data_IF_350810529606
#
_entry.id   IF_350810529606
#
_cell.length_a   1.000
_cell.length_b   1.000
_cell.length_c   1.000
_cell.angle_alpha   90.00
_cell.angle_beta   90.00
_cell.angle_gamma   90.00
#
_symmetry.space_group_name_H-M   'P 1'
#
loop_
_entity.id
_entity.type
_entity.pdbx_description
1 polymer ?
#
# COMPACT_ATOMS: atom_id res chain seq x y z
N UNK A 1 -28.78 -3.14 25.44
CA UNK A 1 -28.07 -2.35 25.71
C UNK A 1 -27.18 -1.79 25.15
N UNK A 2 -26.53 -2.69 24.33
CA UNK A 2 -25.42 -1.59 23.88
C UNK A 2 -25.63 -1.10 22.92
N UNK A 3 -26.40 -0.78 22.27
CA UNK A 3 -26.75 0.32 21.16
C UNK A 3 -27.11 1.40 21.86
N UNK A 4 -27.66 1.39 22.87
CA UNK A 4 -27.69 3.19 23.27
C UNK A 4 -25.91 3.99 24.19
N UNK A 5 -24.98 3.07 24.36
CA UNK A 5 -24.43 3.59 25.19
C UNK A 5 -22.66 4.39 24.37
N UNK A 6 -22.86 4.20 23.48
CA UNK A 6 -21.62 4.51 22.63
C UNK A 6 -22.14 5.01 21.37
N UNK A 7 -23.24 5.73 21.10
CA UNK A 7 -23.64 6.39 19.36
C UNK A 7 -23.07 5.90 18.56
N UNK A 8 -22.79 3.98 18.26
CA UNK A 8 -23.05 2.79 17.11
C UNK A 8 -23.57 3.46 16.36
N UNK A 9 -23.88 3.62 15.14
CA UNK A 9 -24.55 3.67 13.95
C UNK A 9 -24.05 2.09 13.66
N UNK A 10 -24.68 0.92 13.29
CA UNK A 10 -24.66 -0.73 13.24
C UNK A 10 -25.28 -0.26 11.84
N UNK A 11 -24.55 -0.98 10.70
CA UNK A 11 -25.46 -1.10 9.17
C UNK A 11 -26.68 -1.88 10.11
N UNK A 12 -28.36 -1.24 9.31
CA UNK A 12 -29.07 -1.83 10.01
C UNK A 12 -29.27 -3.15 8.42
N UNK A 13 -29.26 -4.21 9.01
CA UNK A 13 -29.42 -5.23 7.87
C UNK A 13 -30.58 -5.68 7.32
N UNK A 14 -31.91 -5.27 8.27
CA UNK A 14 -33.14 -5.18 8.15
C UNK A 14 -33.97 -4.23 6.75
N UNK A 15 -32.88 -3.37 6.42
CA UNK A 15 -33.28 -2.77 5.66
C UNK A 15 -33.35 -3.54 3.96
N UNK A 16 -34.30 -2.99 3.27
CA UNK A 16 -35.06 -4.16 1.81
C UNK A 16 -33.53 -3.98 0.65
N UNK A 17 -32.79 -2.47 0.82
CA UNK A 17 -31.99 -2.30 -0.24
C UNK A 17 -30.69 -3.15 -0.25
N UNK A 18 -30.28 -3.76 1.54
CA UNK A 18 -29.28 -4.53 1.59
C UNK A 18 -29.14 -5.59 1.14
N UNK A 19 -27.80 -6.12 0.57
CA UNK A 19 -27.66 -7.56 -0.19
C UNK A 19 -27.20 -8.48 0.66
N UNK A 20 -27.91 -9.21 0.19
CA UNK A 20 -27.94 -10.72 0.90
C UNK A 20 -26.56 -11.58 0.61
N UNK A 21 -25.56 -11.87 0.29
CA UNK A 21 -23.89 -11.67 0.11
C UNK A 21 -23.71 -10.62 2.00
N UNK A 22 -24.10 -9.21 1.63
CA UNK A 22 -23.46 -8.68 2.97
C UNK A 22 -24.70 -9.00 4.12
N UNK A 23 -25.45 -9.66 4.62
CA UNK A 23 -26.10 -9.74 5.55
C UNK A 23 -25.46 -10.87 5.92
N UNK A 24 -25.12 -11.95 5.05
CA UNK A 24 -24.44 -13.38 4.58
C UNK A 24 -22.88 -12.83 5.42
N UNK A 25 -22.13 -12.37 5.16
CA UNK A 25 -21.03 -12.01 5.60
C UNK A 25 -21.11 -10.85 6.96
N UNK A 26 -21.61 -10.25 7.93
CA UNK A 26 -21.96 -9.73 8.85
C UNK A 26 -22.83 -10.34 10.21
N UNK A 27 -23.40 -11.41 9.41
CA UNK A 27 -23.61 -12.64 10.69
C UNK A 27 -22.89 -13.15 11.53
N UNK A 28 -23.50 -13.31 12.39
CA UNK A 28 -22.35 -14.32 13.47
C UNK A 28 -22.61 -15.67 12.70
N UNK A 29 -21.74 -16.40 12.37
CA UNK A 29 -21.73 -17.85 12.12
C UNK A 29 -20.88 -18.86 13.27
N UNK A 30 -21.27 -19.88 13.86
CA UNK A 30 -21.31 -20.37 14.83
C UNK A 30 -20.06 -21.40 14.33
N UNK A 31 -19.16 -21.56 15.37
CA UNK A 31 -17.61 -22.54 15.09
C UNK A 31 -18.58 -23.76 14.52
N UNK A 32 -17.94 -24.65 13.64
CA UNK A 32 -18.28 -25.75 13.16
C UNK A 32 -17.83 -26.90 14.31
N UNK A 33 -17.06 -26.32 15.38
CA UNK A 33 -16.41 -27.58 16.26
C UNK A 33 -16.86 -26.76 17.74
N UNK A 34 -18.30 -25.82 18.06
CA UNK A 34 -18.50 -25.71 19.17
C UNK A 34 -17.15 -24.26 19.90
N UNK A 35 -17.09 -24.49 21.18
CA UNK A 35 -16.51 -23.47 21.70
C UNK A 35 -15.38 -23.66 22.00
N UNK A 36 -14.35 -22.71 21.16
CA UNK A 36 -12.50 -22.86 21.13
C UNK A 36 -11.98 -23.25 22.71
N UNK A 37 -11.26 -23.86 22.83
CA UNK A 37 -10.56 -24.29 24.01
C UNK A 37 -9.85 -22.75 25.02
N UNK A 38 -9.13 -22.54 24.11
CA UNK A 38 -8.42 -21.73 24.22
C UNK A 38 -9.05 -20.39 24.15
N UNK A 39 -9.48 -19.72 23.46
CA UNK A 39 -10.26 -18.45 23.54
C UNK A 39 -11.97 -18.71 23.97
N UNK A 40 -12.16 -19.64 24.01
CA UNK A 40 -13.72 -19.36 24.39
C UNK A 40 -14.40 -19.05 23.56
N UNK A 41 -14.06 -18.32 22.48
CA UNK A 41 -15.31 -18.07 21.56
C UNK A 41 -16.03 -19.00 20.69
N UNK A 42 -17.71 -18.63 20.41
CA UNK A 42 -18.27 -19.80 20.14
C UNK A 42 -18.92 -20.02 18.43
N UNK A 43 -18.24 -17.87 18.24
CA UNK A 43 -19.02 -17.61 16.64
C UNK A 43 -17.63 -17.23 16.15
N UNK A 44 -17.78 -17.23 14.67
CA UNK A 44 -16.84 -16.25 14.14
C UNK A 44 -18.22 -14.84 13.63
N UNK A 45 -17.54 -14.02 14.27
CA UNK A 45 -17.93 -12.59 13.48
C UNK A 45 -16.80 -11.76 12.78
N UNK A 46 -17.67 -10.86 11.75
CA UNK A 46 -16.95 -10.48 10.58
C UNK A 46 -17.51 -9.14 10.59
N UNK A 47 -16.96 -8.11 10.46
CA UNK A 47 -16.58 -6.79 10.40
C UNK A 47 -16.39 -5.71 9.66
N UNK A 48 -17.16 -4.66 9.49
CA UNK A 48 -16.70 -3.88 8.48
C UNK A 48 -16.43 -2.36 9.23
N UNK A 49 -15.24 -1.72 8.54
CA UNK A 49 -14.70 -0.82 9.13
C UNK A 49 -16.31 0.54 9.66
N UNK A 50 -16.54 1.34 10.78
CA UNK A 50 -16.81 1.98 11.34
C UNK A 50 -18.25 3.16 10.16
N UNK A 51 -17.23 3.98 9.97
CA UNK A 51 -17.36 4.97 8.74
C UNK A 51 -18.03 4.36 7.60
N UNK A 52 -18.23 2.72 7.43
CA UNK A 52 -18.92 2.36 5.92
C UNK A 52 -20.21 2.14 6.57
N UNK A 53 -20.43 2.52 7.82
CA UNK A 53 -22.28 2.58 7.75
C UNK A 53 -22.72 3.85 6.89
N UNK A 54 -21.90 5.05 6.45
CA UNK A 54 -22.67 5.95 6.05
C UNK A 54 -21.81 6.01 4.53
N UNK A 55 -21.55 4.60 3.89
CA UNK A 55 -21.71 3.80 2.45
C UNK A 55 -22.73 2.44 2.18
N UNK A 56 -23.44 2.63 3.25
CA UNK A 56 -24.09 1.08 2.98
C UNK A 56 -24.79 1.10 1.80
N UNK A 57 -25.23 1.98 0.69
CA UNK A 57 -25.55 1.68 -0.38
C UNK A 57 -24.61 1.46 -1.48
N UNK A 58 -23.60 1.72 -1.23
CA UNK A 58 -22.51 1.38 -2.06
C UNK A 58 -21.79 -0.07 -1.18
N UNK A 59 -21.73 -0.12 -0.16
CA UNK A 59 -21.22 -1.82 0.30
C UNK A 59 -22.57 -2.81 -0.37
N UNK A 60 -23.68 -2.63 -0.82
CA UNK A 60 -24.26 -3.18 -0.59
C UNK A 60 -24.70 -3.52 -2.16
N UNK A 61 -24.04 -2.24 -3.07
CA UNK A 61 -23.65 -2.63 -4.40
C UNK A 61 -22.91 -3.53 -4.57
N UNK A 62 -21.55 -3.45 -3.83
CA UNK A 62 -20.99 -3.73 -3.17
C UNK A 62 -20.56 -5.60 -3.12
N UNK A 63 -21.63 -5.69 -2.46
CA UNK A 63 -22.12 -6.89 -2.19
C UNK A 63 -23.25 -7.58 -3.12
N UNK A 64 -23.57 -6.85 -4.24
CA UNK A 64 -24.21 -7.35 -5.00
C UNK A 64 -23.67 -8.48 -6.76
N UNK A 65 -23.67 -9.74 -6.25
CA UNK A 65 -22.78 -10.42 -6.93
C UNK A 65 -23.40 -12.07 -6.86
N UNK A 66 -23.20 -12.94 -7.86
CA UNK A 66 -23.72 -14.09 -8.11
C UNK A 66 -22.59 -14.78 -7.84
N UNK A 67 -23.17 -15.56 -6.36
CA UNK A 67 -22.14 -16.64 -5.34
C UNK A 67 -22.00 -18.06 -6.90
N UNK A 68 -20.23 -17.94 -6.74
CA UNK A 68 -19.74 -19.06 -7.38
C UNK A 68 -19.76 -19.00 -8.64
N UNK A 69 -20.47 -17.50 -9.14
CA UNK A 69 -20.26 -16.60 -10.57
C UNK A 69 -19.11 -15.99 -10.57
N UNK A 70 -18.56 -15.00 -11.89
CA UNK A 70 -17.94 -14.15 -12.25
C UNK A 70 -17.93 -12.84 -10.78
N UNK A 71 -16.70 -12.55 -10.47
CA UNK A 71 -16.96 -11.24 -9.75
C UNK A 71 -16.90 -10.14 -10.50
N UNK A 72 -18.35 -9.58 -10.66
CA UNK A 72 -18.13 -7.75 -11.04
C UNK A 72 -17.18 -7.25 -11.60
N UNK A 73 -16.63 -6.57 -12.45
CA UNK A 73 -15.31 -5.72 -12.42
C UNK A 73 -15.93 -3.98 -12.49
N UNK A 74 -15.76 -4.36 -10.62
CA UNK A 74 -16.09 -2.80 -9.96
C UNK A 74 -14.90 -2.64 -9.15
N UNK A 75 -13.81 -2.32 -9.89
CA UNK A 75 -12.82 -1.69 -8.90
C UNK A 75 -12.75 -0.73 -8.43
N UNK A 76 -13.18 0.50 -9.19
CA UNK A 76 -13.38 1.34 -8.81
C UNK A 76 -14.21 2.18 -7.67
N UNK A 77 -15.84 1.04 -7.41
CA UNK A 77 -16.71 1.00 -6.60
C UNK A 77 -15.66 0.41 -5.19
N UNK A 78 -14.80 -0.46 -5.28
CA UNK A 78 -13.98 -0.74 -3.96
C UNK A 78 -13.03 -0.03 -3.60
N UNK A 79 -12.73 1.00 -4.69
CA UNK A 79 -11.60 1.81 -4.31
C UNK A 79 -12.34 3.07 -3.71
N UNK A 80 -13.47 3.42 -3.96
CA UNK A 80 -14.76 4.05 -3.48
C UNK A 80 -14.86 3.76 -1.62
N UNK A 81 -15.50 2.73 -1.81
CA UNK A 81 -15.33 2.11 -0.59
C UNK A 81 -14.31 2.07 0.49
N UNK A 82 -13.17 1.82 0.01
CA UNK A 82 -11.70 2.12 0.81
C UNK A 82 -11.80 3.61 1.38
N UNK A 83 -11.71 4.51 0.74
CA UNK A 83 -11.77 5.52 0.31
C UNK A 83 -12.73 6.32 1.83
N UNK A 84 -13.93 5.76 1.77
CA UNK A 84 -15.13 6.03 2.43
C UNK A 84 -15.18 5.28 4.10
N UNK A 85 -13.45 4.60 4.27
CA UNK A 85 -13.64 4.08 5.51
C UNK A 85 -14.06 2.29 5.48
N UNK A 86 -14.60 2.08 4.44
CA UNK A 86 -14.61 0.27 4.33
C UNK A 86 -14.08 -0.61 3.91
N UNK A 87 -12.36 -0.02 4.60
CA UNK A 87 -11.58 -1.05 4.61
C UNK A 87 -11.15 -1.79 6.07
N UNK A 88 -10.98 -3.37 5.71
CA UNK A 88 -11.08 -4.50 4.79
C UNK A 88 -12.49 -4.44 4.16
N UNK A 89 -12.15 -4.52 2.88
CA UNK A 89 -13.29 -4.48 2.30
C UNK A 89 -13.98 -6.03 2.78
N UNK A 90 -15.26 -6.24 2.32
CA UNK A 90 -15.62 -8.07 2.84
C UNK A 90 -15.47 -8.71 1.68
N UNK A 91 -15.17 -10.25 2.61
CA UNK A 91 -15.10 -11.10 1.01
C UNK A 91 -16.12 -11.15 0.17
N UNK A 92 -15.66 -11.48 -0.96
CA UNK A 92 -16.74 -12.09 -2.15
C UNK A 92 -16.74 -13.71 -2.09
N UNK A 93 -17.88 -14.02 -2.36
CA UNK A 93 -17.93 -15.92 -2.66
C UNK A 93 -18.26 -15.76 -4.27
N UNK A 94 -17.50 -15.22 -5.09
CA UNK A 94 -17.27 -15.32 -6.52
C UNK A 94 -15.57 -15.39 -6.93
N UNK A 95 -15.92 -15.91 -8.10
CA UNK A 95 -14.82 -16.34 -9.02
C UNK A 95 -13.58 -15.41 -9.79
N UNK A 96 -12.39 -14.67 -8.87
CA UNK A 96 -11.89 -13.67 -9.71
C UNK A 96 -11.85 -13.76 -11.37
N UNK A 97 -11.93 -12.69 -11.91
CA UNK A 97 -11.03 -12.97 -13.41
C UNK A 97 -10.09 -13.91 -13.50
N UNK A 98 -9.83 -14.44 -14.52
CA UNK A 98 -8.80 -15.47 -15.19
C UNK A 98 -8.56 -14.67 -15.79
N UNK A 99 -6.92 -14.63 -15.15
CA UNK A 99 -5.89 -14.00 -17.08
C UNK A 99 -5.02 -14.82 -17.06
N UNK A 100 -5.03 -15.12 -18.81
CA UNK A 100 -3.38 -16.13 -18.69
C UNK A 100 -2.49 -15.87 -18.73
N UNK A 101 -1.41 -16.70 -18.67
CA UNK A 101 0.10 -16.17 -18.15
C UNK A 101 0.43 -16.91 -19.46
N UNK A 102 0.61 -15.79 -20.18
CA UNK A 102 1.45 -16.34 -21.94
C UNK A 102 1.91 -15.26 -22.25
N UNK A 103 3.60 -15.89 -22.68
CA UNK A 103 4.82 -15.03 -23.04
C UNK A 103 5.35 -14.49 -21.71
N UNK A 104 5.11 -15.33 -21.02
CA UNK A 104 6.25 -14.56 -19.08
C UNK A 104 7.34 -15.40 -19.69
N UNK A 105 8.88 -14.88 -19.15
CA UNK A 105 10.13 -15.89 -19.30
C UNK A 105 10.63 -16.08 -17.75
N UNK A 106 11.62 -16.99 -18.17
CA UNK A 106 12.09 -17.10 -16.40
C UNK A 106 13.02 -15.45 -15.44
N UNK A 107 12.35 -15.74 -14.42
CA UNK A 107 12.76 -15.19 -13.35
C UNK A 107 14.63 -15.08 -13.70
N UNK A 108 15.19 -13.96 -14.05
CA UNK A 108 15.11 -12.36 -13.27
C UNK A 108 14.46 -11.31 -14.62
N UNK A 109 14.87 -12.04 -16.03
CA UNK A 109 14.70 -11.85 -17.47
C UNK A 109 13.04 -11.43 -17.59
N UNK A 110 12.33 -11.89 -16.71
CA UNK A 110 10.37 -11.76 -16.76
C UNK A 110 10.53 -9.89 -16.03
N UNK A 111 11.41 -9.32 -15.35
CA UNK A 111 10.74 -8.21 -14.38
C UNK A 111 11.04 -7.16 -15.49
N UNK A 112 12.18 -7.13 -16.54
CA UNK A 112 12.48 -5.88 -17.19
C UNK A 112 11.95 -6.01 -18.78
N UNK A 113 11.34 -7.00 -19.15
CA UNK A 113 10.73 -6.76 -20.42
C UNK A 113 9.26 -7.01 -20.92
N UNK A 114 9.01 -6.48 -22.25
CA UNK A 114 7.30 -6.95 -22.52
C UNK A 114 7.12 -8.11 -22.48
N UNK A 115 6.08 -8.07 -22.18
CA UNK A 115 4.72 -9.79 -21.95
C UNK A 115 4.13 -8.79 -22.73
N UNK A 116 3.03 -10.29 -23.28
CA UNK A 116 2.07 -10.46 -23.63
C UNK A 116 1.38 -9.06 -22.97
N UNK A 117 0.32 -8.58 -24.24
CA UNK A 117 -0.68 -7.45 -23.73
C UNK A 117 -2.03 -8.56 -22.70
N UNK A 118 -2.37 -9.45 -23.05
CA UNK A 118 -3.19 -10.83 -22.94
C UNK A 118 -3.03 -10.94 -21.52
N UNK A 119 -1.81 -10.46 -20.93
CA UNK A 119 -2.18 -10.91 -19.51
C UNK A 119 -2.50 -10.02 -18.38
N UNK A 120 -2.75 -8.59 -18.69
CA UNK A 120 -3.44 -7.68 -17.86
C UNK A 120 -4.61 -7.30 -17.65
N UNK A 121 -5.49 -6.68 -17.04
CA UNK A 121 -7.05 -6.33 -16.60
C UNK A 121 -6.70 -4.76 -17.64
N UNK A 122 -7.24 -4.27 -18.34
CA UNK A 122 -7.74 -2.92 -18.69
C UNK A 122 -8.52 -2.55 -18.28
N UNK A 123 -9.66 -2.88 -17.14
CA UNK A 123 -10.63 -2.39 -16.62
C UNK A 123 -10.66 -1.36 -16.09
N UNK A 124 -11.51 -0.49 -15.95
CA UNK A 124 -11.46 1.48 -15.03
C UNK A 124 -10.23 2.05 -15.38
N UNK A 125 -9.31 1.49 -16.75
CA UNK A 125 -8.73 1.96 -17.53
C UNK A 125 -9.10 3.02 -18.96
N UNK A 126 -8.65 4.22 -19.55
CA UNK A 126 -9.10 4.66 -20.57
C UNK A 126 -8.31 4.37 -21.69
N UNK A 127 -7.13 3.66 -21.13
CA UNK A 127 -6.04 2.86 -22.07
C UNK A 127 -5.99 1.20 -22.46
N UNK A 128 -6.25 0.91 -23.19
CA UNK A 128 -6.54 -0.60 -23.71
C UNK A 128 -5.01 -1.30 -24.08
N UNK A 129 -3.92 -0.53 -24.05
CA UNK A 129 -2.79 -1.36 -24.50
C UNK A 129 -1.97 -0.33 -23.59
N UNK A 130 -0.50 -1.03 -23.76
CA UNK A 130 0.49 -0.18 -23.21
C UNK A 130 1.15 0.73 -23.69
N UNK A 131 0.45 0.91 -24.98
CA UNK A 131 1.27 1.92 -26.32
C UNK A 131 0.93 3.16 -25.51
N UNK A 132 -0.74 2.74 -25.36
CA UNK A 132 -1.61 3.78 -24.81
C UNK A 132 -1.37 4.65 -23.40
N UNK A 133 -0.31 3.56 -22.88
CA UNK A 133 -0.06 4.24 -21.00
C UNK A 133 0.85 5.12 -21.22
N UNK A 134 2.08 4.49 -21.91
CA UNK A 134 2.60 5.11 -22.09
C UNK A 134 2.75 6.27 -22.90
N UNK A 135 2.17 6.84 -23.42
CA UNK A 135 1.71 8.14 -23.84
C UNK A 135 0.94 9.03 -22.94
N UNK A 136 0.50 8.83 -22.00
CA UNK A 136 0.11 9.22 -20.80
C UNK A 136 0.74 9.93 -19.69
N UNK A 137 0.50 10.90 -19.25
CA UNK A 137 1.32 11.43 -17.97
C UNK A 137 0.01 10.66 -17.11
N UNK A 138 0.46 9.72 -15.85
CA UNK A 138 -0.94 9.26 -15.28
C UNK A 138 -0.95 10.01 -13.87
N UNK A 139 0.18 10.39 -13.38
CA UNK A 139 0.47 11.58 -12.39
C UNK A 139 1.63 11.95 -12.46
N UNK A 140 2.09 12.86 -11.13
CA UNK A 140 3.38 13.63 -11.28
C UNK A 140 4.51 12.39 -11.21
N UNK A 141 4.49 11.45 -10.40
CA UNK A 141 5.27 10.38 -10.41
C UNK A 141 5.51 9.47 -11.45
N UNK A 142 4.72 9.23 -11.97
CA UNK A 142 4.38 8.33 -12.93
C UNK A 142 4.04 8.83 -14.71
N UNK A 143 5.10 9.23 -15.07
CA UNK A 143 5.42 9.27 -16.47
C UNK A 143 5.74 8.74 -17.14
N UNK A 144 5.78 7.81 -18.58
CA UNK A 144 6.30 6.79 -18.69
C UNK A 144 6.77 5.51 -18.17
N UNK A 145 6.02 5.37 -16.76
CA UNK A 145 6.50 3.86 -15.86
C UNK A 145 6.40 2.53 -16.77
N UNK A 146 5.15 2.66 -17.56
CA UNK A 146 5.24 1.62 -18.51
C UNK A 146 5.95 0.86 -19.22
N UNK A 147 6.90 2.01 -19.74
CA UNK A 147 8.49 1.82 -20.60
C UNK A 147 9.38 0.95 -19.59
N UNK A 148 8.85 -0.22 -19.89
CA UNK A 148 9.71 -1.15 -18.86
C UNK A 148 10.66 -1.72 -19.83
N UNK A 149 11.06 -1.13 -20.88
CA UNK A 149 12.27 -1.67 -21.60
C UNK A 149 13.16 -0.36 -22.17
N UNK A 150 12.68 0.82 -22.05
CA UNK A 150 13.75 2.32 -22.88
C UNK A 150 13.53 3.08 -21.52
N UNK A 151 12.24 2.95 -20.72
CA UNK A 151 11.53 4.19 -20.04
C UNK A 151 12.66 3.88 -18.69
N UNK A 152 12.57 5.20 -17.53
CA UNK A 152 13.42 5.35 -16.67
C UNK A 152 13.60 4.42 -15.32
N UNK A 153 11.97 3.66 -15.48
CA UNK A 153 12.07 2.80 -14.37
C UNK A 153 13.30 1.53 -14.17
N UNK A 154 13.60 1.20 -15.30
CA UNK A 154 14.22 0.05 -15.76
C UNK A 154 16.60 0.94 -15.13
N UNK A 155 16.45 2.31 -14.98
CA UNK A 155 17.31 2.92 -14.61
C UNK A 155 17.11 3.17 -13.16
N UNK A 156 15.97 3.47 -12.27
CA UNK A 156 15.80 3.89 -11.21
C UNK A 156 16.04 2.86 -10.21
N UNK A 157 17.12 4.01 -9.00
CA UNK A 157 17.58 2.76 -7.84
C UNK A 157 19.16 2.54 -8.66
N UNK A 158 19.12 2.22 -9.95
CA UNK A 158 20.46 1.58 -10.24
C UNK A 158 21.76 2.61 -10.82
N UNK A 159 21.02 3.81 -11.13
CA UNK A 159 21.62 5.14 -12.20
C UNK A 159 21.24 6.58 -11.42
N UNK A 160 21.63 7.10 -10.47
CA UNK A 160 21.56 8.45 -9.99
C UNK A 160 21.32 9.45 -10.87
N UNK A 161 20.02 10.74 -10.67
CA UNK A 161 19.81 11.49 -11.87
C UNK A 161 20.07 12.78 -10.88
N UNK A 162 19.91 12.67 -9.56
CA UNK A 162 20.06 13.49 -8.95
C UNK A 162 20.35 13.19 -7.58
N UNK A 163 21.18 14.00 -6.84
CA UNK A 163 21.90 14.11 -5.44
C UNK A 163 20.59 13.21 -4.79
N UNK A 164 19.57 13.39 -4.97
CA UNK A 164 18.13 12.42 -4.05
C UNK A 164 17.68 11.53 -4.55
N UNK A 165 18.55 10.70 -5.59
CA UNK A 165 18.18 8.93 -5.77
C UNK A 165 19.41 8.25 -5.51
N UNK A 166 19.12 7.82 -4.30
CA UNK A 166 19.68 6.94 -3.66
C UNK A 166 19.62 5.44 -4.28
N UNK A 167 21.02 5.01 -4.49
CA UNK A 167 20.97 3.46 -5.49
C UNK A 167 20.63 2.42 -4.55
N UNK A 168 20.07 1.60 -4.47
CA UNK A 168 19.46 0.07 -3.57
C UNK A 168 20.96 -0.66 -3.54
N UNK A 169 21.44 -0.57 -3.80
CA UNK A 169 22.96 -1.44 -3.44
C UNK A 169 23.70 -0.24 -2.19
N UNK A 170 23.88 1.17 -2.01
CA UNK A 170 24.34 1.85 -1.51
C UNK A 170 23.36 1.50 -0.24
N UNK A 171 22.07 2.07 -0.53
CA UNK A 171 21.39 1.42 0.84
C UNK A 171 21.25 -0.11 1.85
N UNK A 172 21.82 -0.75 1.00
CA UNK A 172 21.47 -2.34 1.34
C UNK A 172 22.84 -2.08 1.68
N UNK A 173 24.05 -1.60 1.74
CA UNK A 173 25.40 -1.99 1.95
C UNK A 173 24.98 -1.03 3.54
N UNK A 174 24.54 0.22 3.89
CA UNK A 174 24.15 0.43 4.70
C UNK A 174 23.69 -0.27 6.17
N UNK A 175 22.98 -0.82 5.39
CA UNK A 175 22.79 -2.38 6.17
C UNK A 175 23.37 -2.98 6.94
N UNK A 176 24.77 -3.24 6.82
CA UNK A 176 25.49 -3.86 7.52
C UNK A 176 25.58 -5.61 7.02
N UNK A 177 25.19 -5.50 5.64
CA UNK A 177 24.69 -7.25 5.45
C UNK A 177 23.75 -7.79 5.81
N UNK A 178 22.94 -7.04 6.32
CA UNK A 178 21.72 -7.69 7.08
C UNK A 178 20.39 -7.71 6.56
N UNK A 179 20.11 -7.31 5.66
CA UNK A 179 18.73 -7.21 4.80
C UNK A 179 17.97 -7.94 4.10
N UNK A 180 17.42 -8.86 4.51
CA UNK A 180 16.84 -9.97 3.98
C UNK A 180 15.54 -9.91 3.77
N UNK A 181 14.35 -9.12 3.97
CA UNK A 181 13.25 -8.83 3.55
C UNK A 181 12.71 -7.49 3.99
N UNK A 182 12.16 -6.86 2.79
CA UNK A 182 11.67 -5.12 2.63
C UNK A 182 10.33 -5.21 2.73
N UNK A 183 9.84 -4.13 3.19
CA UNK A 183 8.40 -3.28 2.73
C UNK A 183 8.58 -2.32 2.03
N UNK A 184 7.71 -2.24 1.46
CA UNK A 184 7.61 -1.49 0.15
C UNK A 184 6.17 -0.73 0.59
N UNK A 185 5.83 0.36 1.04
CA UNK A 185 4.76 1.43 1.22
C UNK A 185 4.68 2.45 -0.24
N UNK A 186 3.79 2.49 -0.45
CA UNK A 186 3.19 3.15 -1.78
C UNK A 186 3.69 2.87 -2.89
N UNK A 187 4.23 1.42 -3.70
CA UNK A 187 4.91 0.19 -4.20
C UNK A 187 4.75 1.16 -5.71
N UNK A 188 3.95 1.93 -5.93
CA UNK A 188 4.43 2.71 -7.67
C UNK A 188 4.14 1.66 -8.53
N UNK A 189 4.63 2.18 -9.43
CA UNK A 189 5.05 0.58 -10.24
C UNK A 189 5.53 -0.58 -10.20
N UNK A 190 5.75 -0.70 -9.02
CA UNK A 190 6.73 -1.75 -8.58
C UNK A 190 7.99 -2.01 -8.90
N UNK A 191 8.92 -0.89 -9.11
CA UNK A 191 10.37 -0.76 -9.51
C UNK A 191 10.84 -1.10 -8.08
N UNK A 192 11.01 -0.45 -6.86
CA UNK A 192 11.47 -1.35 -6.01
C UNK A 192 11.52 -2.76 -5.51
N UNK A 193 10.33 -3.13 -5.80
CA UNK A 193 10.25 -4.57 -5.67
C UNK A 193 11.01 -4.91 -6.59
N UNK A 194 10.77 -5.07 -7.70
CA UNK A 194 11.57 -5.70 -8.84
C UNK A 194 13.09 -5.63 -8.35
N UNK A 195 13.86 -4.42 -8.29
CA UNK A 195 15.11 -4.13 -7.77
C UNK A 195 15.51 -5.25 -6.57
N UNK A 196 14.52 -5.06 -5.61
CA UNK A 196 14.67 -5.90 -4.39
C UNK A 196 14.68 -7.45 -4.75
N UNK A 197 13.86 -7.74 -5.58
CA UNK A 197 13.92 -9.13 -6.12
C UNK A 197 15.07 -9.67 -6.75
N UNK A 198 15.85 -8.95 -7.47
CA UNK A 198 17.02 -9.30 -8.62
C UNK A 198 18.14 -9.54 -7.30
N UNK A 199 17.95 -8.92 -5.86
CA UNK A 199 19.02 -9.16 -4.70
C UNK A 199 18.52 -10.29 -3.89
N UNK A 200 17.91 -10.93 -4.32
CA UNK A 200 17.03 -12.12 -3.36
C UNK A 200 16.17 -11.73 -2.30
N UNK A 201 16.14 -10.32 -2.21
CA UNK A 201 15.19 -9.97 -1.30
C UNK A 201 13.67 -9.83 -1.62
N UNK A 202 12.67 -9.98 -0.44
CA UNK A 202 11.46 -10.94 -0.76
C UNK A 202 10.19 -9.37 -0.48
N UNK A 203 9.25 -9.34 -1.64
CA UNK A 203 7.73 -8.81 -1.43
C UNK A 203 7.57 -7.55 -1.09
N UNK A 204 7.25 -7.11 -1.71
CA UNK A 204 6.18 -5.58 -2.12
C UNK A 204 5.12 -5.98 -1.36
N UNK A 205 4.39 -5.20 -0.53
CA UNK A 205 2.71 -5.15 -0.43
C UNK A 205 2.48 -3.57 -0.32
N UNK A 206 1.40 -3.58 -1.32
CA UNK A 206 1.03 -2.20 -1.41
C UNK A 206 -0.20 -2.14 -0.71
N UNK A 207 0.09 -1.72 0.42
CA UNK A 207 -1.04 -1.58 1.68
C UNK A 207 -1.42 0.07 2.13
N UNK A 208 -2.77 0.48 1.94
CA UNK A 208 -3.48 1.87 2.42
C UNK A 208 -3.20 2.55 3.64
N UNK A 209 -2.19 3.57 3.94
CA UNK A 209 -1.93 4.40 5.04
C UNK A 209 -2.97 4.23 6.51
N UNK A 210 -4.15 4.47 5.95
CA UNK A 210 -5.34 4.38 6.72
C UNK A 210 -5.44 3.18 7.51
N UNK A 211 -4.38 2.18 7.75
CA UNK A 211 -4.65 0.71 8.13
C UNK A 211 -3.26 0.39 8.93
N UNK A 212 -3.21 -0.30 10.11
CA UNK A 212 -2.38 -0.42 10.57
C UNK A 212 -2.14 -1.99 9.88
N UNK A 213 -0.80 -1.98 9.83
CA UNK A 213 0.05 -3.02 8.94
C UNK A 213 -0.39 -4.34 9.70
N UNK A 214 -0.82 -5.70 8.78
CA UNK A 214 -0.92 -6.58 9.13
C UNK A 214 0.17 -7.20 9.35
N UNK A 215 1.21 -7.23 9.92
CA UNK A 215 2.47 -7.84 10.21
C UNK A 215 2.65 -8.00 11.67
N UNK A 216 3.43 -8.81 12.17
CA UNK A 216 3.88 -9.06 13.32
C UNK A 216 4.89 -7.86 13.88
N UNK A 217 5.23 -7.53 14.67
CA UNK A 217 6.17 -6.96 15.24
C UNK A 217 7.93 -7.32 14.62
N UNK A 218 8.73 -6.27 14.40
CA UNK A 218 10.28 -6.69 13.76
C UNK A 218 10.56 -7.61 12.84
N UNK A 219 9.18 -7.66 12.14
CA UNK A 219 9.12 -8.67 10.93
C UNK A 219 10.32 -8.11 9.82
N UNK A 220 10.30 -6.26 9.21
CA UNK A 220 11.39 -6.02 8.35
C UNK A 220 12.40 -5.74 8.88
N UNK A 221 13.52 -5.81 7.65
CA UNK A 221 14.93 -5.37 7.75
C UNK A 221 15.22 -3.51 6.85
N UNK A 222 14.42 -4.00 5.93
CA UNK A 222 14.02 -2.61 5.42
C UNK A 222 12.24 -1.72 5.20
N UNK A 223 12.07 -1.11 5.76
CA UNK A 223 11.10 -0.55 4.98
C UNK A 223 11.46 0.65 4.24
N UNK A 224 10.60 0.79 2.82
CA UNK A 224 10.78 1.36 1.94
C UNK A 224 9.69 2.40 1.67
N UNK A 225 9.39 3.44 1.79
CA UNK A 225 8.22 4.95 1.81
C UNK A 225 8.56 5.64 0.35
N UNK A 226 8.61 5.76 -0.70
CA UNK A 226 8.33 6.32 -1.81
C UNK A 226 7.60 7.74 -1.48
N UNK A 227 7.28 8.32 -2.72
CA UNK A 227 6.31 9.41 -2.78
C UNK A 227 4.55 9.51 -2.92
N UNK A 228 3.98 8.45 -1.23
CA UNK A 228 2.78 7.72 -1.56
C UNK A 228 2.33 8.30 0.03
N UNK A 229 3.53 8.75 0.86
CA UNK A 229 3.03 9.12 2.49
C UNK A 229 1.80 10.40 2.92
N UNK A 230 1.37 11.06 1.72
CA UNK A 230 0.13 11.95 1.85
C UNK A 230 -0.48 11.90 2.71
N UNK A 231 0.07 11.69 3.85
CA UNK A 231 -1.37 11.05 5.12
C UNK A 231 -2.61 12.20 5.48
N UNK A 232 -2.37 13.00 4.29
CA UNK A 232 -4.00 13.97 4.45
C UNK A 232 -3.75 15.08 5.43
N UNK A 233 -2.98 15.89 5.52
CA UNK A 233 -2.88 17.33 6.22
C UNK A 233 -3.01 17.25 7.95
N UNK A 234 -3.22 15.96 8.60
CA UNK A 234 -3.12 16.01 9.75
C UNK A 234 -1.83 14.91 10.41
N UNK A 235 -1.24 16.19 11.87
CA UNK A 235 0.00 15.44 11.91
C UNK A 235 -0.06 13.91 12.34
N UNK A 236 -1.00 14.33 13.33
CA UNK A 236 -1.47 12.64 13.78
C UNK A 236 -1.54 11.64 13.03
N UNK A 237 -2.11 11.15 12.21
CA UNK A 237 -1.74 10.13 10.69
C UNK A 237 -0.43 10.42 10.57
N UNK A 238 0.11 11.00 10.08
CA UNK A 238 1.70 10.72 10.19
C UNK A 238 2.23 9.94 11.72
N UNK A 239 2.16 10.25 12.45
CA UNK A 239 2.63 10.27 13.98
C UNK A 239 1.83 8.72 14.18
N UNK A 240 0.92 7.93 13.70
CA UNK A 240 0.25 6.85 13.70
C UNK A 240 1.06 5.73 12.44
N UNK A 241 1.44 6.76 11.24
CA UNK A 241 1.87 5.58 10.33
C UNK A 241 3.48 5.48 10.95
N UNK A 242 4.06 6.45 11.16
CA UNK A 242 5.79 6.41 11.89
C UNK A 242 5.41 5.46 13.20
N UNK A 243 4.91 5.44 14.10
CA UNK A 243 4.45 4.36 15.06
C UNK A 243 4.50 3.15 14.19
N UNK A 244 3.52 2.60 13.86
CA UNK A 244 3.33 1.11 12.71
C UNK A 244 4.73 0.68 11.99
N UNK A 245 5.65 1.78 10.90
CA UNK A 245 6.79 1.75 10.58
C UNK A 245 7.47 1.18 11.60
N UNK A 246 7.81 1.64 12.56
CA UNK A 246 8.59 1.73 13.69
C UNK A 246 8.08 0.09 14.34
N UNK A 247 6.63 -0.59 14.12
CA UNK A 247 6.84 -1.49 14.92
C UNK A 247 7.41 -2.46 14.55
N UNK A 248 6.99 -2.70 12.76
CA UNK A 248 7.32 -3.48 11.71
C UNK A 248 9.05 -3.81 11.38
N UNK A 249 9.64 -2.30 11.71
CA UNK A 249 10.80 -2.36 11.56
C UNK A 249 11.57 -3.46 12.95
N UNK A 250 12.62 -3.89 12.82
CA UNK A 250 13.52 -4.87 13.28
C UNK A 250 14.51 -3.70 14.14
N UNK A 251 15.37 -3.60 14.89
CA UNK A 251 16.40 -2.95 15.69
C UNK A 251 17.29 -2.81 15.02
N UNK A 252 18.07 -2.11 14.54
CA UNK A 252 19.18 -1.78 13.12
C UNK A 252 18.25 -1.99 12.02
N UNK A 253 17.22 -1.91 11.97
CA UNK A 253 16.56 -2.02 10.62
C UNK A 253 16.74 -0.69 9.50
N UNK A 254 16.54 -0.29 8.68
CA UNK A 254 16.47 0.81 7.61
C UNK A 254 15.30 1.11 7.88
N UNK A 255 14.66 2.65 7.53
CA UNK A 255 13.89 3.37 7.18
C UNK A 255 14.24 4.24 5.91
N UNK A 256 14.09 3.69 4.59
CA UNK A 256 14.39 4.69 3.32
C UNK A 256 13.22 5.26 3.07
N UNK A 257 13.13 6.73 3.21
CA UNK A 257 12.48 7.85 2.61
C UNK A 257 12.70 8.18 1.47
N UNK A 258 12.30 7.45 0.29
CA UNK A 258 12.52 7.98 -1.16
C UNK A 258 11.57 9.27 -1.75
N UNK A 259 12.31 9.97 -2.01
CA UNK A 259 11.71 11.53 -2.84
C UNK A 259 10.34 11.60 -1.94
N UNK A 260 10.35 12.01 -0.63
CA UNK A 260 9.45 12.32 0.12
C UNK A 260 8.73 13.90 -0.50
N UNK A 261 7.93 14.06 -0.77
CA UNK A 261 7.45 15.21 -1.06
C UNK A 261 6.88 16.28 -0.10
N UNK A 262 7.99 17.22 0.15
CA UNK A 262 7.40 18.35 1.27
C UNK A 262 6.64 19.25 0.74
N UNK A 263 5.24 19.48 0.80
CA UNK A 263 4.73 20.45 0.71
C UNK A 263 4.46 21.76 1.11
N UNK A 264 5.12 21.68 2.53
CA UNK A 264 5.03 22.80 3.15
C UNK A 264 6.45 22.56 4.27
N UNK A 265 6.72 23.88 4.66
CA UNK A 265 7.67 23.40 6.11
C UNK A 265 7.33 23.04 7.10
N UNK A 266 5.91 23.03 7.05
CA UNK A 266 5.21 22.82 8.50
C UNK A 266 5.39 21.04 8.25
N UNK A 267 5.22 20.63 7.57
CA UNK A 267 5.39 18.90 6.89
C UNK A 267 6.70 18.77 7.29
N UNK A 268 7.74 19.12 6.91
CA UNK A 268 9.10 18.93 6.98
C UNK A 268 9.59 18.87 8.29
N UNK A 269 9.18 20.13 9.33
CA UNK A 269 9.13 20.16 10.28
C UNK A 269 8.50 18.93 11.26
N UNK A 270 7.58 18.61 11.10
CA UNK A 270 6.71 17.58 11.29
C UNK A 270 7.49 15.88 11.52
N UNK A 271 7.54 15.78 10.27
CA UNK A 271 8.27 14.39 10.20
C UNK A 271 9.78 15.00 10.56
N UNK A 272 10.83 15.54 10.85
CA UNK A 272 12.00 15.54 11.56
C UNK A 272 12.18 15.37 12.52
N UNK A 273 10.84 16.00 13.69
CA UNK A 273 10.58 15.91 15.12
C UNK A 273 9.98 14.78 15.37
N UNK A 274 9.19 13.91 14.24
CA UNK A 274 8.71 12.59 14.41
C UNK A 274 10.42 11.33 14.51
N UNK A 275 11.01 11.74 13.32
CA UNK A 275 12.85 10.90 13.28
C UNK A 275 13.51 10.59 14.69
N UNK A 276 13.09 12.39 15.09
CA UNK A 276 14.45 12.53 16.38
C UNK A 276 13.29 12.53 17.57
N UNK A 277 11.85 12.17 17.70
CA UNK A 277 11.10 11.27 18.37
C UNK A 277 11.21 10.04 18.96
N UNK A 278 11.58 9.73 17.63
CA UNK A 278 11.90 7.64 18.11
C UNK A 278 13.40 7.54 18.09
N UNK A 279 13.89 8.36 18.14
CA UNK A 279 15.74 8.24 17.98
C UNK A 279 15.98 7.53 16.99
N UNK A 280 15.77 7.79 15.88
CA UNK A 280 16.48 7.41 14.12
C UNK A 280 17.57 7.65 14.19
N UNK A 281 18.58 7.17 13.90
CA UNK A 281 20.08 7.57 13.47
C UNK A 281 20.09 8.05 12.16
N UNK A 282 20.21 8.80 11.96
CA UNK A 282 20.08 9.71 10.15
C UNK A 282 21.68 8.87 9.79
N UNK A 283 21.78 7.96 8.60
CA UNK A 283 22.91 7.49 8.01
C UNK A 283 22.94 8.32 6.37
N UNK A 284 21.52 8.39 6.12
CA UNK A 284 22.23 9.46 4.32
C UNK A 284 20.64 10.88 4.66
N UNK A 285 21.01 11.53 4.36
CA UNK A 285 19.73 12.72 4.55
C UNK A 285 20.31 13.64 2.90
N UNK A 286 19.28 13.80 2.29
CA UNK A 286 19.16 15.03 1.20
C UNK A 286 17.99 15.46 0.97
N UNK A 287 18.39 16.99 0.48
CA UNK A 287 16.97 17.73 0.45
C UNK A 287 17.75 18.52 -0.79
N UNK A 288 16.90 17.97 -1.71
CA UNK A 288 16.54 18.88 -3.13
C UNK A 288 15.68 19.57 -3.21
N UNK A 289 15.55 20.12 -4.61
CA UNK A 289 14.20 21.44 -5.14
C UNK A 289 14.19 20.31 -6.60
N UNK A 290 13.29 20.42 -6.86
CA UNK A 290 12.50 19.84 -8.34
C UNK A 290 11.59 21.05 -8.60
N UNK A 291 11.87 21.92 -10.07
CA UNK A 291 10.90 22.67 -11.00
C UNK A 291 10.06 21.81 -11.27
N UNK A 292 8.71 21.84 -11.08
CA UNK A 292 7.50 21.49 -11.85
C UNK A 292 7.17 22.25 -12.80
N UNK A 293 5.92 20.95 -14.12
CA UNK A 293 5.72 21.85 -15.06
C UNK A 293 5.03 23.21 -15.26
N UNK A 294 4.60 23.56 -13.95
CA UNK A 294 3.95 24.83 -13.76
C UNK A 294 5.41 25.71 -13.00
N UNK A 295 6.70 25.25 -12.89
CA UNK A 295 7.52 26.29 -12.60
C UNK A 295 7.82 26.32 -11.18
N UNK A 296 7.07 26.38 -10.68
CA UNK A 296 6.93 25.83 -8.86
C UNK A 296 8.08 25.48 -8.52
N UNK A 297 9.12 25.77 -7.41
CA UNK A 297 9.60 24.93 -7.03
C UNK A 297 9.53 23.99 -5.70
N UNK A 298 9.56 22.99 -5.73
CA UNK A 298 9.17 21.93 -5.07
C UNK A 298 10.53 21.21 -4.22
N UNK A 299 9.85 21.00 -3.11
CA UNK A 299 10.92 20.48 -1.81
C UNK A 299 11.15 18.92 -1.94
N UNK A 300 11.37 18.51 -1.84
CA UNK A 300 12.02 16.73 -1.43
C UNK A 300 12.97 16.20 -0.51
N UNK A 301 12.33 15.47 0.13
CA UNK A 301 13.30 14.86 1.14
C UNK A 301 13.84 13.21 1.10
N UNK A 302 15.21 12.99 0.43
CA UNK A 302 15.50 11.38 0.57
C UNK A 302 16.28 11.28 1.61
N UNK A 303 16.05 10.11 2.36
CA UNK A 303 16.96 9.64 3.39
C UNK A 303 16.57 8.36 3.93
N UNK A 304 17.95 7.57 4.75
CA UNK A 304 18.08 6.10 4.98
C UNK A 304 18.07 6.43 6.57
N UNK A 305 17.65 5.66 7.43
CA UNK A 305 17.41 6.04 8.83
C UNK A 305 17.71 4.69 9.19
N UNK A 306 18.20 4.73 10.75
CA UNK A 306 18.32 3.25 10.96
C UNK A 306 17.78 3.02 12.57
N UNK A 307 16.86 2.41 12.58
CA UNK A 307 15.82 1.97 13.71
C UNK A 307 16.84 2.11 15.06
N UNK A 308 16.96 2.91 16.16
CA UNK A 308 17.96 2.88 16.81
C UNK A 308 17.52 1.39 18.30
N UNK A 309 18.47 0.68 18.89
CA UNK A 309 18.29 -0.11 19.81
C UNK A 309 17.29 0.67 21.22
N UNK A 310 15.96 0.14 21.77
CA UNK A 310 15.48 0.75 22.66
C UNK A 310 15.38 -0.23 24.12
N UNK A 311 16.30 -0.03 24.58
CA UNK A 311 16.26 -0.89 26.12
C UNK A 311 14.71 -0.82 27.18
#
# INVERSE_FOLDING_TARGET
MEKQILGYESIDLSRPNIANELKEFLNSHQLPLGKDSRTGITEMVASVGHSCEKSADLLSQYMSYKVNGLCPDDWSLGQKLILQGCEPLPRRRCFAKTLPKVGLQPFPFSLWKNVSEKIYSWSGLGCKNLACLNSKKLNRDCAGCFDIVHGYETQKYVKARSKNDFLIDDVLAMGSGGTRIGFDIGGGSGTFAARMAERNGTFPLYLSLDQRFPFYDNVYDLVHAANGLDVGGRPEKLEFLMFDIDRVLRAGGLLWLDNFYCSTDDKKRALTRLIERFGYKKLKWVVGERVNGSGKSEVYLSAVLQKPVRV
#
